data_IF_433274254378
#
_entry.id   IF_433274254378
#
_cell.length_a   1.000
_cell.length_b   1.000
_cell.length_c   1.000
_cell.angle_alpha   90.00
_cell.angle_beta   90.00
_cell.angle_gamma   90.00
#
_symmetry.space_group_name_H-M   'P 1'
#
loop_
_entity.id
_entity.type
_entity.pdbx_description
1 polymer ?
#
# COMPACT_ATOMS: atom_id res chain seq x y z
N UNK A 1 5.42 -13.75 0.66
CA UNK A 1 6.17 -13.49 -0.54
C UNK A 1 5.70 -11.62 -0.79
N UNK A 2 4.98 -10.81 -0.93
CA UNK A 2 4.95 -9.83 -1.63
C UNK A 2 5.02 -8.57 -0.15
N UNK A 3 5.03 -8.61 0.95
CA UNK A 3 5.57 -7.93 1.97
C UNK A 3 6.50 -7.64 2.12
N UNK A 4 7.51 -8.47 2.42
CA UNK A 4 8.79 -8.48 2.70
C UNK A 4 9.55 -8.13 1.44
N UNK A 5 9.16 -8.08 0.19
CA UNK A 5 9.39 -7.36 -1.26
C UNK A 5 9.07 -6.25 -1.09
N UNK A 6 7.93 -5.31 -0.84
CA UNK A 6 7.48 -4.49 -0.68
C UNK A 6 8.51 -3.48 0.75
N UNK A 7 9.00 -4.46 1.22
CA UNK A 7 10.26 -3.29 2.73
C UNK A 7 11.24 -3.10 1.89
N UNK A 8 11.79 -4.28 1.40
CA UNK A 8 13.06 -4.52 0.42
C UNK A 8 13.28 -3.33 0.05
N UNK A 9 12.48 -3.33 -1.64
CA UNK A 9 11.81 -2.10 -2.26
C UNK A 9 11.95 -0.67 -1.38
N UNK A 10 11.28 -0.47 -0.29
CA UNK A 10 10.98 0.64 0.11
C UNK A 10 12.44 1.07 0.47
N UNK A 11 13.47 -0.36 1.33
CA UNK A 11 14.48 0.61 2.11
C UNK A 11 15.39 0.71 0.85
N UNK A 12 15.29 0.79 -0.21
CA UNK A 12 16.17 0.69 -1.57
C UNK A 12 15.71 1.67 -2.18
N UNK A 13 14.37 2.73 -1.99
CA UNK A 13 14.18 3.93 -2.36
C UNK A 13 14.68 4.50 -1.39
N UNK A 14 14.51 4.75 -0.36
CA UNK A 14 15.20 5.13 1.22
C UNK A 14 16.39 5.70 1.28
N UNK A 15 17.47 4.36 0.78
CA UNK A 15 18.64 4.70 0.42
C UNK A 15 18.76 5.30 -0.86
N UNK A 16 18.26 5.33 -2.03
CA UNK A 16 18.57 5.79 -3.20
C UNK A 16 18.05 6.87 -2.97
N UNK A 17 17.41 7.75 -2.06
CA UNK A 17 17.26 9.69 -2.12
C UNK A 17 17.61 9.88 -0.93
N UNK A 18 18.69 9.31 0.17
CA UNK A 18 19.14 9.40 1.18
C UNK A 18 20.78 10.16 1.08
N UNK A 19 20.67 11.61 0.98
CA UNK A 19 21.84 12.27 0.40
C UNK A 19 22.96 11.85 1.31
N UNK A 20 23.36 10.93 1.34
CA UNK A 20 25.00 10.28 2.50
C UNK A 20 26.05 9.93 1.97
N UNK A 21 27.14 9.49 1.70
CA UNK A 21 28.18 8.20 0.65
C UNK A 21 27.77 6.98 1.37
N UNK A 22 27.42 6.65 2.45
CA UNK A 22 27.14 5.75 3.38
C UNK A 22 26.12 5.35 2.77
N UNK A 23 24.90 5.68 2.32
CA UNK A 23 23.44 6.03 1.19
C UNK A 23 23.90 4.72 0.06
N UNK A 24 24.81 5.41 -0.63
CA UNK A 24 25.07 4.86 -1.99
C UNK A 24 25.92 3.51 -1.84
N UNK A 25 26.82 3.24 -0.83
CA UNK A 25 27.55 2.41 -0.93
C UNK A 25 26.72 1.01 -0.37
N UNK A 26 25.55 1.38 0.35
CA UNK A 26 24.46 0.21 0.96
C UNK A 26 23.63 -0.22 0.04
N UNK A 27 23.44 1.07 -0.41
CA UNK A 27 22.12 1.01 -2.35
C UNK A 27 23.16 -0.19 -3.09
N UNK A 28 24.27 -0.03 -3.63
CA UNK A 28 24.71 -0.76 -4.48
C UNK A 28 24.88 -2.06 -3.81
N UNK A 29 25.46 -2.18 -2.65
CA UNK A 29 24.94 -3.87 -2.23
C UNK A 29 24.46 -4.54 -2.38
N UNK A 30 22.90 -3.31 -2.23
CA UNK A 30 21.63 -4.43 -1.67
C UNK A 30 20.99 -4.24 -3.12
N UNK A 31 21.80 -3.58 -4.56
CA UNK A 31 21.15 -3.87 -5.97
C UNK A 31 20.78 -5.19 -6.00
N UNK A 32 21.80 -6.50 -5.85
CA UNK A 32 21.33 -7.57 -6.24
C UNK A 32 19.75 -8.10 -6.13
N UNK A 33 20.04 -7.90 -4.92
CA UNK A 33 18.97 -8.41 -4.40
C UNK A 33 17.17 -7.45 -4.99
N UNK A 34 17.64 -6.18 -4.98
CA UNK A 34 16.44 -5.07 -5.45
C UNK A 34 15.94 -5.53 -6.72
N UNK A 35 16.81 -6.06 -7.83
CA UNK A 35 16.72 -6.60 -9.13
C UNK A 35 16.20 -7.72 -8.73
N UNK A 36 16.31 -8.80 -8.39
CA UNK A 36 15.45 -10.19 -7.84
C UNK A 36 14.12 -9.87 -7.76
N UNK A 37 14.23 -9.07 -6.76
CA UNK A 37 12.82 -8.39 -6.14
C UNK A 37 11.83 -7.93 -7.38
N UNK A 38 12.53 -6.95 -8.25
CA UNK A 38 12.28 -6.62 -8.92
C UNK A 38 11.35 -7.25 -10.47
N UNK A 39 12.19 -8.38 -10.60
CA UNK A 39 11.64 -9.31 -11.71
C UNK A 39 10.94 -10.29 -10.77
N UNK A 40 10.90 -10.59 -9.48
CA UNK A 40 9.78 -11.31 -9.32
C UNK A 40 8.75 -10.82 -8.98
N UNK A 41 8.38 -9.23 -9.11
CA UNK A 41 7.41 -8.47 -9.16
C UNK A 41 6.74 -8.89 -10.58
N UNK A 42 7.42 -8.29 -11.91
CA UNK A 42 7.24 -8.08 -12.96
C UNK A 42 6.40 -9.87 -13.45
N UNK A 43 6.90 -11.13 -13.02
CA UNK A 43 7.01 -12.66 -13.30
C UNK A 43 5.68 -12.60 -12.32
N UNK A 44 5.50 -12.37 -10.92
CA UNK A 44 4.60 -12.75 -10.48
C UNK A 44 2.61 -12.02 -10.62
N UNK A 45 3.16 -10.70 -10.90
CA UNK A 45 1.58 -10.26 -10.81
C UNK A 45 0.63 -10.08 -11.96
N UNK A 46 1.32 -10.42 -12.90
CA UNK A 46 0.08 -11.58 -14.24
C UNK A 46 -0.41 -12.84 -13.92
N UNK A 47 0.52 -13.25 -12.71
CA UNK A 47 -0.41 -14.86 -12.56
C UNK A 47 -0.93 -15.11 -11.75
N UNK A 48 -1.12 -13.55 -10.75
CA UNK A 48 -2.28 -13.47 -10.21
C UNK A 48 -4.28 -13.18 -10.24
N UNK A 49 -4.03 -13.80 -10.13
CA UNK A 49 -5.83 -13.81 -10.92
C UNK A 49 -6.71 -12.72 -10.40
N UNK A 50 -6.67 -12.45 -8.84
CA UNK A 50 -7.45 -11.80 -7.43
C UNK A 50 -6.39 -11.07 -6.89
N UNK A 51 -6.54 -9.86 -6.13
CA UNK A 51 -5.90 -9.51 -5.31
C UNK A 51 -5.98 -9.85 -4.45
N UNK A 52 -5.53 -9.92 -2.79
CA UNK A 52 -5.54 -10.15 -1.52
C UNK A 52 -6.05 -8.85 -1.08
N UNK A 53 -7.17 -8.88 -0.17
CA UNK A 53 -7.86 -7.72 0.37
C UNK A 53 -7.31 -8.23 1.72
N UNK A 54 -6.69 -8.45 2.37
CA UNK A 54 -6.59 -8.42 3.79
C UNK A 54 -6.05 -7.81 4.70
N UNK A 55 -5.99 -7.72 5.83
CA UNK A 55 -5.58 -6.30 6.56
C UNK A 55 -4.13 -6.85 7.43
N UNK A 56 -3.31 -8.22 6.82
CA UNK A 56 -2.35 -8.52 6.83
C UNK A 56 -1.89 -8.50 5.99
N UNK A 57 -0.08 -9.06 6.00
CA UNK A 57 1.10 -8.93 5.67
C UNK A 57 0.97 -9.30 4.30
N UNK A 58 -0.06 -10.46 3.44
CA UNK A 58 -0.45 -10.93 2.10
C UNK A 58 -1.14 -9.69 1.20
N UNK A 59 -1.76 -8.27 1.89
CA UNK A 59 -2.36 -7.44 1.43
C UNK A 59 -1.82 -7.29 0.30
N UNK A 60 -1.84 -7.25 -1.42
CA UNK A 60 -1.35 -6.94 -2.25
C UNK A 60 -1.28 -5.42 -2.59
N UNK A 61 -2.51 -4.45 -2.43
CA UNK A 61 -2.51 -2.94 -2.15
C UNK A 61 -0.93 -2.34 -1.78
N UNK A 62 -0.75 -2.72 -0.09
CA UNK A 62 0.18 -2.77 0.29
C UNK A 62 1.27 -2.84 -0.44
N UNK A 63 1.83 -4.02 -0.53
CA UNK A 63 2.84 -4.41 -1.19
C UNK A 63 3.17 -3.49 -2.70
N UNK A 64 1.86 -3.02 -3.30
CA UNK A 64 2.00 -2.63 -4.83
C UNK A 64 2.34 -1.23 -4.31
N UNK A 65 1.85 -0.86 -3.36
CA UNK A 65 1.76 0.69 -2.81
C UNK A 65 3.52 1.19 -2.31
N UNK A 66 4.22 0.30 -1.97
CA UNK A 66 5.69 0.95 -1.73
C UNK A 66 6.60 0.24 -2.98
N UNK A 67 5.93 -0.32 -3.71
CA UNK A 67 7.10 -1.12 -4.56
C UNK A 67 6.64 0.17 -6.32
N UNK A 68 5.56 0.62 -5.70
CA UNK A 68 4.94 1.73 -6.84
C UNK A 68 6.08 3.23 -6.47
N UNK A 69 6.43 3.40 -5.15
CA UNK A 69 7.22 4.33 -4.75
C UNK A 69 8.37 3.87 -5.01
N UNK A 70 8.91 2.77 -5.24
CA UNK A 70 10.17 2.60 -5.61
C UNK A 70 10.38 2.55 -7.10
N UNK A 71 9.56 2.01 -8.13
CA UNK A 71 9.73 1.93 -9.43
C UNK A 71 9.98 3.49 -9.54
N UNK A 72 8.85 4.54 -8.91
CA UNK A 72 8.96 5.94 -8.97
C UNK A 72 10.32 6.69 -8.89
N UNK A 73 10.55 6.42 -7.52
CA UNK A 73 12.24 7.12 -7.47
C UNK A 73 13.30 6.75 -8.36
N UNK A 74 13.54 5.17 -8.52
CA UNK A 74 14.16 4.88 -9.79
C UNK A 74 13.87 4.84 -11.13
N UNK A 75 13.06 5.70 -11.35
CA UNK A 75 12.23 5.29 -12.72
C UNK A 75 12.30 4.05 -13.36
N UNK A 76 11.56 3.48 -13.10
CA UNK A 76 12.01 1.60 -13.80
C UNK A 76 10.39 1.95 -14.23
N UNK A 77 10.34 1.91 -15.44
CA UNK A 77 9.20 1.59 -16.29
C UNK A 77 8.25 0.76 -16.46
N UNK A 78 9.56 -0.92 -16.19
CA UNK A 78 9.10 -1.90 -16.38
C UNK A 78 8.04 -2.32 -15.03
N UNK A 79 9.30 -1.80 -13.89
CA UNK A 79 7.65 -2.19 -13.01
C UNK A 79 6.29 -1.15 -12.64
N UNK A 80 6.43 0.25 -13.24
CA UNK A 80 5.77 1.16 -13.35
C UNK A 80 3.99 0.22 -14.40
N UNK A 81 4.61 -0.32 -15.10
CA UNK A 81 3.64 -0.60 -16.53
C UNK A 81 3.36 -2.33 -15.79
N UNK A 82 3.65 -2.93 -15.04
CA UNK A 82 3.22 -4.08 -14.01
C UNK A 82 2.41 -3.84 -13.28
N UNK A 83 2.83 -2.82 -12.48
CA UNK A 83 1.83 -1.94 -11.44
C UNK A 83 0.65 -1.84 -12.00
N UNK A 84 0.58 -1.23 -13.13
CA UNK A 84 -0.10 0.17 -13.21
C UNK A 84 -1.48 -0.88 -14.58
N UNK A 85 -1.01 -1.94 -14.90
CA UNK A 85 -2.02 -2.95 -15.69
C UNK A 85 -2.46 -3.60 -14.44
N UNK A 86 -1.75 -4.27 -13.69
CA UNK A 86 -2.09 -4.66 -12.56
C UNK A 86 -3.05 -4.34 -11.58
N UNK A 87 -3.27 -2.95 -11.40
CA UNK A 87 -4.26 -1.81 -10.48
C UNK A 87 -5.09 -1.61 -11.61
N UNK A 88 -5.36 -1.62 -13.19
CA UNK A 88 -6.75 -1.24 -13.59
C UNK A 88 -7.14 -2.76 -13.70
N UNK A 89 -6.55 -3.60 -13.33
CA UNK A 89 -7.26 -4.95 -13.44
C UNK A 89 -8.20 -5.78 -12.17
N UNK A 90 -7.38 -5.21 -11.24
CA UNK A 90 -7.98 -5.46 -9.53
C UNK A 90 -8.82 -4.51 -9.04
N UNK A 91 -8.09 -2.92 -9.57
CA UNK A 91 -8.99 -2.35 -8.48
C UNK A 91 -9.99 -0.94 -9.19
N UNK A 92 -9.67 -0.95 -10.51
CA UNK A 92 -10.27 0.06 -11.12
C UNK A 92 -12.06 0.43 -11.43
N UNK A 93 -12.17 -0.88 -10.86
CA UNK A 93 -13.67 -1.06 -11.03
C UNK A 93 -14.62 -1.32 -9.69
N UNK A 94 -13.61 -1.15 -8.51
CA UNK A 94 -14.09 -1.06 -7.40
C UNK A 94 -14.99 -0.31 -6.62
N UNK A 95 -15.82 -0.61 -6.28
CA UNK A 95 -16.78 0.31 -5.32
C UNK A 95 -17.64 0.27 -4.09
N UNK A 96 -17.58 0.62 -3.03
CA UNK A 96 -18.56 0.12 -2.24
C UNK A 96 -17.74 -0.61 -0.84
N UNK A 97 -16.39 -0.22 -0.70
CA UNK A 97 -15.86 -1.17 0.06
C UNK A 97 -16.49 -0.94 1.41
N UNK A 98 -16.49 -2.46 1.96
CA UNK A 98 -17.18 -2.14 3.53
C UNK A 98 -15.93 -1.73 4.72
N UNK A 99 -15.98 -0.67 4.67
CA UNK A 99 -14.48 -0.01 5.93
C UNK A 99 -15.35 -0.33 7.23
N UNK A 100 -16.79 -0.24 7.39
CA UNK A 100 -17.13 -0.82 8.91
C UNK A 100 -16.63 -2.87 9.60
N UNK A 101 -16.76 -3.36 8.14
CA UNK A 101 -16.44 -4.55 8.67
C UNK A 101 -15.26 -4.59 9.60
N UNK A 102 -13.97 -3.55 8.90
CA UNK A 102 -12.68 -3.59 9.52
C UNK A 102 -12.83 -3.01 11.09
N UNK A 103 -11.78 -3.72 11.58
CA UNK A 103 -10.94 -4.72 11.72
C UNK A 103 -11.21 -5.82 11.99
N UNK A 104 -10.85 -6.33 10.75
CA UNK A 104 -10.76 -8.24 11.21
C UNK A 104 -9.59 -9.07 12.10
N UNK A 105 -10.41 -9.55 13.81
CA UNK A 105 -9.28 -10.06 14.15
C UNK A 105 -8.26 -9.17 14.72
N UNK A 106 -7.07 -9.16 13.79
CA UNK A 106 -5.83 -8.90 14.68
C UNK A 106 -4.79 -7.96 13.41
N UNK A 107 -5.41 -7.36 12.67
CA UNK A 107 -5.12 -6.56 11.07
C UNK A 107 -4.70 -5.65 12.08
N UNK A 108 -3.78 -5.51 11.31
CA UNK A 108 -2.66 -3.93 11.48
C UNK A 108 -2.33 -3.05 9.56
N UNK A 109 -3.29 -3.36 8.93
CA UNK A 109 -3.63 -2.73 7.70
C UNK A 109 -5.28 -2.88 7.75
N UNK A 110 -5.34 -1.46 6.86
CA UNK A 110 -7.16 -1.49 6.75
C UNK A 110 -7.00 -1.68 4.92
N UNK A 111 -7.60 -3.21 4.83
CA UNK A 111 -7.67 -3.58 3.33
C UNK A 111 -8.07 -2.50 2.28
N UNK A 112 -9.61 -1.21 2.95
CA UNK A 112 -9.95 -0.20 1.74
C UNK A 112 -8.94 0.77 1.80
N UNK A 113 -8.71 1.11 3.17
CA UNK A 113 -7.49 2.45 2.94
C UNK A 113 -6.06 2.42 2.16
N UNK A 114 -5.88 0.83 2.44
CA UNK A 114 -4.43 0.60 1.51
C UNK A 114 -4.90 0.07 0.07
N UNK A 115 -6.11 0.05 -0.17
CA UNK A 115 -6.43 0.21 -1.85
C UNK A 115 -6.72 1.63 -2.14
N UNK A 116 -7.20 2.63 -1.53
CA UNK A 116 -7.40 3.97 -1.62
C UNK A 116 -5.63 4.49 -1.69
N UNK A 117 -5.08 4.32 -0.88
CA UNK A 117 -3.76 4.63 -0.84
C UNK A 117 -2.70 4.37 -1.67
N UNK A 118 -3.03 3.17 -2.14
CA UNK A 118 -1.64 2.80 -3.97
C UNK A 118 -2.67 3.54 -4.91
N UNK A 119 -3.91 3.93 -4.98
CA UNK A 119 -4.60 4.25 -6.05
C UNK A 119 -4.74 6.24 -5.93
N UNK A 120 -4.03 6.36 -5.08
CA UNK A 120 -3.80 8.11 -5.13
C UNK A 120 -2.45 8.38 -5.49
N UNK A 121 -1.70 7.26 -5.38
CA UNK A 121 -0.26 7.66 -5.69
C UNK A 121 0.53 7.44 -7.46
N UNK A 122 -1.27 6.05 -7.72
CA UNK A 122 -1.21 6.43 -9.59
C UNK A 122 -2.15 7.27 -10.35
N UNK A 123 -2.88 7.56 -9.95
CA UNK A 123 -4.29 8.68 -10.55
C UNK A 123 -3.94 9.82 -10.67
N UNK A 124 -4.48 10.64 -11.58
CA UNK A 124 -4.38 12.54 -11.32
C UNK A 124 -5.36 12.14 -10.20
N UNK A 125 -5.13 13.63 -9.50
CA UNK A 125 -5.97 13.77 -8.17
C UNK A 125 -7.56 13.78 -8.66
N UNK A 126 -7.97 14.53 -10.17
CA UNK A 126 -9.01 14.24 -10.45
C UNK A 126 -9.86 12.56 -10.93
N UNK A 127 -8.95 12.15 -11.56
CA UNK A 127 -9.61 10.84 -11.21
C UNK A 127 -9.46 9.79 -10.32
N UNK A 128 -8.65 10.37 -9.42
CA UNK A 128 -8.64 9.52 -7.73
C UNK A 128 -9.47 10.10 -7.16
N UNK A 129 -10.03 11.36 -7.28
CA UNK A 129 -11.25 11.75 -6.59
C UNK A 129 -12.46 10.90 -6.95
N UNK A 130 -12.92 11.10 -8.17
CA UNK A 130 -13.84 10.20 -9.02
C UNK A 130 -13.88 8.68 -9.16
N UNK A 131 -13.39 8.13 -8.00
CA UNK A 131 -12.98 6.45 -8.09
C UNK A 131 -13.22 6.39 -6.75
N UNK A 132 -12.77 7.60 -5.43
CA UNK A 132 -12.67 7.37 -4.45
C UNK A 132 -14.13 8.07 -3.67
N UNK A 133 -15.02 8.53 -4.21
CA UNK A 133 -16.40 9.07 -4.05
C UNK A 133 -17.06 7.54 -4.58
N UNK A 134 -16.92 6.74 -5.08
CA UNK A 134 -17.89 5.25 -5.46
C UNK A 134 -16.94 4.30 -4.47
N UNK A 135 -15.51 3.99 -4.40
CA UNK A 135 -15.36 3.13 -3.41
C UNK A 135 -15.43 3.19 -1.96
N UNK A 136 -15.16 4.46 -1.59
CA UNK A 136 -15.36 5.07 0.26
C UNK A 136 -16.30 6.05 0.23
N UNK A 137 -17.47 6.00 -0.38
CA UNK A 137 -18.67 7.31 -0.25
C UNK A 137 -18.83 7.69 1.56
N UNK A 138 -18.35 6.95 1.94
CA UNK A 138 -18.70 6.75 3.53
C UNK A 138 -17.76 8.14 3.69
N UNK A 139 -16.59 8.31 3.11
CA UNK A 139 -15.91 10.11 3.77
C UNK A 139 -16.40 11.21 3.45
N UNK A 140 -17.41 10.96 2.56
CA UNK A 140 -17.90 12.23 2.35
C UNK A 140 -18.87 12.57 3.31
N UNK A 141 -19.37 11.72 4.44
CA UNK A 141 -19.93 12.18 5.75
C UNK A 141 -19.74 12.79 6.50
N UNK A 142 -20.25 13.65 7.06
CA UNK A 142 -19.27 14.61 7.88
C UNK A 142 -19.77 14.22 9.43
N UNK A 143 -20.56 12.67 9.50
CA UNK A 143 -20.43 12.15 10.92
C UNK A 143 -19.74 10.72 10.83
N UNK A 144 -19.48 10.50 9.62
CA UNK A 144 -18.76 8.81 9.27
C UNK A 144 -17.50 9.14 10.42
N UNK A 145 -17.16 8.41 11.38
CA UNK A 145 -16.54 7.93 12.30
C UNK A 145 -15.53 6.75 12.24
N UNK A 146 -14.54 6.37 11.85
CA UNK A 146 -13.65 5.35 11.98
C UNK A 146 -12.83 4.99 13.29
N UNK A 147 -13.61 4.38 14.27
CA UNK A 147 -13.27 3.97 15.78
C UNK A 147 -11.83 3.38 15.60
N UNK A 148 -11.14 3.80 16.36
CA UNK A 148 -9.68 3.01 16.48
C UNK A 148 -9.68 1.46 17.04
N UNK A 149 -8.67 0.94 16.70
CA UNK A 149 -8.61 -0.62 17.19
C UNK A 149 -8.43 -0.86 18.37
N UNK A 150 -8.86 -1.31 18.94
CA UNK A 150 -8.65 -1.80 20.67
C UNK A 150 -7.72 -3.11 20.16
N UNK A 151 -6.52 -2.96 21.30
CA UNK A 151 -6.24 -3.82 21.77
C UNK A 151 -6.60 -4.49 22.96
N UNK A 152 -7.49 -5.83 23.46
CA UNK A 152 -7.97 -6.67 24.32
C UNK A 152 -6.98 -7.07 25.28
N UNK A 153 -6.03 -7.36 24.97
CA UNK A 153 -4.62 -8.58 25.87
C UNK A 153 -3.32 -8.08 25.07
N UNK A 154 -2.00 -6.92 25.56
CA UNK A 154 -1.09 -6.70 25.07
C UNK A 154 -0.16 -7.66 25.31
N UNK A 155 -0.54 -8.71 25.78
CA UNK A 155 0.51 -9.43 25.94
C UNK A 155 0.51 -10.79 25.11
N UNK A 156 -0.85 -10.76 24.19
CA UNK A 156 -0.70 -11.86 22.98
C UNK A 156 -0.18 -11.05 21.71
N UNK A 157 0.88 -11.60 21.25
CA UNK A 157 1.61 -10.78 20.47
C UNK A 157 1.14 -10.76 18.80
N UNK A 158 -0.26 -10.98 18.47
CA UNK A 158 -1.23 -10.65 17.51
C UNK A 158 -2.15 -9.85 17.88
N UNK A 159 -3.07 -9.79 19.09
CA UNK A 159 -3.58 -8.66 19.33
C UNK A 159 -2.92 -7.25 19.05
N UNK A 160 -1.48 -7.55 19.71
CA UNK A 160 -1.29 -5.89 19.52
C UNK A 160 -0.93 -5.33 17.84
N UNK A 161 -1.52 -6.33 17.28
CA UNK A 161 -1.04 -5.71 15.38
C UNK A 161 -1.99 -4.83 15.63
N UNK A 162 -3.41 -4.62 16.17
CA UNK A 162 -4.65 -3.87 16.29
C UNK A 162 -3.65 -2.25 16.47
N UNK A 163 -3.10 -1.80 17.14
CA UNK A 163 -2.41 -0.95 17.63
C UNK A 163 -1.28 -0.15 16.10
N UNK A 164 -1.04 -1.25 15.40
CA UNK A 164 -0.30 -1.50 14.02
C UNK A 164 -1.30 -0.93 13.37
N UNK A 165 -2.71 -1.27 12.96
CA UNK A 165 -3.44 -0.81 12.20
C UNK A 165 -3.94 0.49 12.30
N UNK A 166 -3.92 1.47 13.99
CA UNK A 166 -4.38 2.63 13.84
C UNK A 166 -2.79 3.52 13.32
N UNK A 167 -1.68 2.98 13.06
CA UNK A 167 -0.76 4.01 12.35
C UNK A 167 -1.60 3.69 11.09
N UNK A 168 -1.77 2.66 10.26
CA UNK A 168 -1.36 2.44 9.07
C UNK A 168 -2.75 3.26 8.28
N UNK A 169 -3.82 3.37 8.73
CA UNK A 169 -4.95 4.10 9.45
C UNK A 169 -4.63 5.93 8.56
N UNK A 170 -3.93 6.09 9.60
CA UNK A 170 -3.42 7.76 10.04
C UNK A 170 -2.29 8.01 8.83
N UNK A 171 -1.86 7.05 8.43
CA UNK A 171 -1.05 6.97 7.44
C UNK A 171 -1.71 7.42 5.75
N UNK A 172 -2.55 6.56 5.59
CA UNK A 172 -3.35 5.84 4.37
C UNK A 172 -4.24 7.61 4.46
N UNK A 173 -5.03 7.74 5.24
CA UNK A 173 -5.91 8.94 5.65
C UNK A 173 -4.97 10.38 5.18
N UNK A 174 -4.21 10.48 5.96
CA UNK A 174 -3.47 11.64 5.47
C UNK A 174 -2.52 11.68 3.83
N UNK A 175 -2.21 10.99 3.49
CA UNK A 175 -2.17 10.71 2.11
C UNK A 175 -3.15 11.41 1.08
N UNK A 176 -4.37 10.50 1.37
CA UNK A 176 -5.25 10.77 0.87
C UNK A 176 -6.06 12.35 0.76
N UNK A 177 -6.09 12.79 1.99
CA UNK A 177 -6.59 13.93 2.33
C UNK A 177 -5.26 15.02 1.78
N UNK A 178 -3.81 15.25 1.75
CA UNK A 178 -2.89 15.60 0.48
C UNK A 178 -2.84 15.72 -0.63
N UNK A 179 -4.14 14.02 -1.28
CA UNK A 179 -3.76 14.43 -2.85
C UNK A 179 -5.65 14.44 -3.15
N UNK A 180 -6.64 14.86 -2.60
CA UNK A 180 -7.71 15.61 -2.68
C UNK A 180 -7.64 17.24 -2.65
N UNK A 181 -8.23 17.88 -3.88
CA UNK A 181 -8.26 18.72 -4.40
C UNK A 181 -8.49 19.97 -3.41
#
# INVERSE_FOLDING_TARGET
RTYGWAWILKLAEELHTWQDPLARDLEVNLQPLTNYIVEAYIEFLPKLNYPIRVGEHTNTAFGLSLAWDYAVALEDEALKIAITSSVARFYENDADCPIIWEPSGFDFLSPCLEEANLLRKIYSPEKFKKWLDKFLPQLADPQFNLEPGKVSDRTDGKLVHLDGLNFSRAWCLYGIAETLP
#
